data_IF_304893116673
#
_entry.id   IF_304893116673
#
_cell.length_a   1.000
_cell.length_b   1.000
_cell.length_c   1.000
_cell.angle_alpha   90.00
_cell.angle_beta   90.00
_cell.angle_gamma   90.00
#
_symmetry.space_group_name_H-M   'P 1'
#
loop_
_entity.id
_entity.type
_entity.pdbx_description
1 polymer ?
#
# COMPACT_ATOMS: atom_id res chain seq x y z
N UNK A 1 -0.96 18.29 -3.46
CA UNK A 1 -0.21 17.54 -2.34
C UNK A 1 1.36 17.30 -2.51
N UNK A 2 1.88 17.52 -1.32
CA UNK A 2 2.88 17.69 -0.91
C UNK A 2 3.75 16.18 -1.16
N UNK A 3 4.71 16.25 -1.03
CA UNK A 3 5.46 14.50 -1.03
C UNK A 3 5.29 14.26 0.44
N UNK A 4 5.20 14.97 1.67
CA UNK A 4 5.19 14.86 3.26
C UNK A 4 3.77 14.58 3.16
N UNK A 5 2.85 14.95 2.57
CA UNK A 5 1.19 14.48 2.55
C UNK A 5 1.04 13.51 1.89
N UNK A 6 1.87 12.89 0.59
CA UNK A 6 1.67 11.64 0.08
C UNK A 6 2.03 10.54 1.30
N UNK A 7 3.41 10.86 1.85
CA UNK A 7 4.13 9.90 2.93
C UNK A 7 2.97 9.57 3.72
N UNK A 8 1.99 10.66 4.43
CA UNK A 8 1.55 10.92 5.70
C UNK A 8 -0.15 9.78 5.11
N UNK A 9 -0.87 10.03 4.50
CA UNK A 9 -1.31 9.08 3.58
C UNK A 9 -1.23 7.37 3.16
N UNK A 10 0.09 7.31 2.93
CA UNK A 10 0.97 5.86 2.77
C UNK A 10 0.68 5.45 4.34
N UNK A 11 0.83 6.39 4.95
CA UNK A 11 1.15 5.63 6.73
C UNK A 11 -0.22 4.71 7.07
N UNK A 12 -0.92 5.77 7.30
CA UNK A 12 -2.44 5.83 7.40
C UNK A 12 -3.11 4.50 6.23
N UNK A 13 -2.80 4.06 5.32
CA UNK A 13 -3.14 2.88 4.04
C UNK A 13 -2.10 1.58 4.86
N UNK A 14 -1.01 1.78 4.77
CA UNK A 14 -0.18 0.53 5.48
C UNK A 14 -0.51 0.27 6.70
N UNK A 15 -0.88 1.12 7.70
CA UNK A 15 -1.47 0.68 8.64
C UNK A 15 -3.10 -0.57 8.93
N UNK A 16 -3.67 0.28 7.93
CA UNK A 16 -5.32 -0.45 7.35
C UNK A 16 -5.20 -1.53 6.79
N UNK A 17 -3.72 -1.88 5.85
CA UNK A 17 -3.61 -2.90 5.19
C UNK A 17 -3.39 -4.02 6.52
N UNK A 18 -2.40 -3.82 7.38
CA UNK A 18 -1.80 -4.81 8.19
C UNK A 18 -3.08 -5.15 8.76
N UNK A 19 -3.73 -4.23 9.63
CA UNK A 19 -4.34 -3.99 10.40
C UNK A 19 -5.66 -5.75 9.66
N UNK A 20 -6.38 -5.37 8.46
CA UNK A 20 -6.97 -6.50 7.75
C UNK A 20 -6.48 -7.59 7.08
N UNK A 21 -5.31 -7.92 7.70
CA UNK A 21 -4.21 -9.13 6.88
C UNK A 21 -4.21 -9.89 8.29
N UNK A 22 -3.72 -9.04 9.31
CA UNK A 22 -3.98 -9.57 10.82
C UNK A 22 -4.98 -9.93 11.69
N UNK A 23 -6.35 -9.68 10.93
CA UNK A 23 -7.84 -9.86 11.35
C UNK A 23 -7.99 -11.14 10.46
N UNK A 24 -7.33 -11.47 9.22
CA UNK A 24 -7.86 -11.92 8.21
C UNK A 24 -7.58 -13.62 8.60
N UNK A 25 -6.12 -13.52 8.93
CA UNK A 25 -5.44 -14.37 9.52
C UNK A 25 -5.49 -15.29 10.94
N UNK A 26 -5.86 -14.43 11.70
CA UNK A 26 -6.50 -14.36 12.71
C UNK A 26 -7.88 -15.08 12.93
N UNK A 27 -8.70 -14.90 12.24
CA UNK A 27 -9.95 -15.54 11.72
C UNK A 27 -10.04 -16.47 10.84
N UNK A 28 -8.74 -17.25 10.39
CA UNK A 28 -8.59 -18.12 9.91
C UNK A 28 -9.92 -18.99 9.08
N UNK A 29 -10.40 -18.10 8.56
CA UNK A 29 -11.63 -18.37 7.74
C UNK A 29 -11.30 -19.90 7.09
N UNK A 30 -12.76 -20.33 6.46
CA UNK A 30 -12.60 -21.73 5.53
C UNK A 30 -13.43 -21.60 4.79
N UNK A 31 -13.29 -21.04 3.35
CA UNK A 31 -11.65 -21.24 2.74
C UNK A 31 -10.86 -20.47 2.85
N UNK A 32 -9.79 -20.86 2.96
CA UNK A 32 -8.61 -20.09 3.74
C UNK A 32 -8.35 -18.47 2.30
N UNK A 33 -8.31 -17.58 2.16
CA UNK A 33 -8.19 -16.47 1.49
C UNK A 33 -6.41 -16.43 0.87
N UNK A 34 -5.63 -16.76 0.47
CA UNK A 34 -4.32 -16.86 0.26
C UNK A 34 -4.33 -16.06 -0.85
N UNK A 35 -5.40 -15.74 -1.93
CA UNK A 35 -5.56 -14.56 -2.85
C UNK A 35 -5.50 -13.37 -2.69
N UNK A 36 -5.81 -12.74 -1.51
CA UNK A 36 -6.71 -11.27 -0.62
C UNK A 36 -5.03 -11.71 0.09
N UNK A 37 -4.57 -12.45 1.08
CA UNK A 37 -3.32 -12.09 1.85
C UNK A 37 -2.46 -11.87 0.69
N UNK A 38 -2.26 -12.23 -0.14
CA UNK A 38 -1.23 -12.12 -0.88
C UNK A 38 -0.98 -10.79 -1.89
N UNK A 39 -2.09 -10.57 -2.15
CA UNK A 39 -2.34 -9.03 -3.12
C UNK A 39 -2.50 -7.72 -1.78
N UNK A 40 -2.74 -8.29 -0.12
CA UNK A 40 -2.17 -6.94 0.41
C UNK A 40 -1.01 -7.15 0.63
N UNK A 41 0.17 -8.33 0.59
CA UNK A 41 1.26 -8.08 1.17
C UNK A 41 2.24 -7.33 0.05
N UNK A 42 1.60 -7.69 -1.05
CA UNK A 42 2.23 -6.93 -2.60
C UNK A 42 1.72 -5.42 -2.35
N UNK A 43 0.89 -4.86 -1.74
CA UNK A 43 0.41 -3.59 -1.20
C UNK A 43 1.16 -2.60 -0.58
N UNK A 44 1.98 -3.45 0.29
CA UNK A 44 2.67 -3.28 1.32
C UNK A 44 3.96 -3.11 0.60
N UNK A 45 4.30 -4.04 -0.24
CA UNK A 45 5.88 -4.19 -0.77
C UNK A 45 5.92 -2.73 -1.62
N UNK A 46 4.46 -2.70 -2.02
CA UNK A 46 4.84 -1.46 -3.09
C UNK A 46 4.87 -0.31 -2.81
N UNK A 47 4.21 -0.07 -1.63
CA UNK A 47 4.46 1.30 -0.75
C UNK A 47 6.11 1.51 0.31
N UNK A 48 6.65 0.30 0.53
CA UNK A 48 7.85 0.07 0.65
C UNK A 48 8.81 0.61 -0.37
N UNK A 49 8.27 0.53 -1.74
CA UNK A 49 9.41 0.68 -2.59
C UNK A 49 9.28 2.31 -3.43
N UNK A 50 7.90 2.48 -2.95
CA UNK A 50 7.68 4.24 -3.20
C UNK A 50 8.32 4.78 -2.15
N UNK A 51 8.27 4.82 -1.05
CA UNK A 51 8.91 5.09 -0.12
C UNK A 51 10.95 5.50 -0.41
N UNK A 52 10.93 4.27 -0.57
CA UNK A 52 12.88 3.92 -1.34
C UNK A 52 12.96 5.10 -2.47
N UNK A 53 11.77 5.05 -3.72
CA UNK A 53 11.95 5.93 -4.65
C UNK A 53 12.11 7.79 -4.05
N UNK A 54 11.43 7.96 -3.33
CA UNK A 54 11.38 8.85 -2.36
C UNK A 54 12.65 9.94 -1.76
N UNK A 55 13.28 8.21 -1.06
CA UNK A 55 14.21 8.90 -0.04
C UNK A 55 15.23 8.69 -1.11
N UNK A 56 15.40 8.48 -2.13
CA UNK A 56 16.65 8.45 -3.15
C UNK A 56 16.50 9.27 -4.09
N UNK A 57 15.56 10.27 -4.28
CA UNK A 57 15.13 11.29 -4.88
C UNK A 57 14.67 11.04 -6.20
N UNK A 58 14.38 9.45 -6.32
CA UNK A 58 13.81 8.75 -7.74
C UNK A 58 12.20 9.41 -7.84
N UNK A 59 12.21 10.96 -7.77
CA UNK A 59 10.34 10.95 -7.79
C UNK A 59 9.70 10.62 -8.94
N UNK A 60 10.27 10.60 -10.50
CA UNK A 60 9.50 10.23 -11.60
C UNK A 60 9.36 8.73 -11.38
N UNK A 61 10.25 7.39 -10.57
CA UNK A 61 9.79 6.24 -10.34
C UNK A 61 8.79 6.18 -9.41
N UNK A 62 8.60 7.12 -8.26
CA UNK A 62 7.79 7.26 -6.89
C UNK A 62 6.48 7.16 -8.16
N UNK A 63 6.43 8.48 -8.54
CA UNK A 63 4.86 9.17 -9.11
C UNK A 63 4.28 7.57 -9.97
N UNK A 64 5.11 6.74 -10.77
CA UNK A 64 4.65 5.86 -11.93
C UNK A 64 4.37 4.79 -10.46
N UNK A 65 5.05 4.39 -9.58
CA UNK A 65 4.61 3.51 -8.53
C UNK A 65 3.32 3.60 -7.49
N UNK A 66 3.53 5.11 -7.46
CA UNK A 66 2.14 5.46 -6.49
C UNK A 66 1.00 5.45 -7.73
N UNK A 67 0.63 5.52 -9.20
CA UNK A 67 0.03 4.83 -9.84
C UNK A 67 -0.66 3.54 -9.80
N UNK A 68 0.29 2.43 -9.70
CA UNK A 68 0.41 1.38 -9.78
C UNK A 68 -0.72 0.88 -8.62
N UNK A 69 0.23 1.86 -7.15
CA UNK A 69 -0.94 1.86 -6.19
C UNK A 69 -2.23 1.96 -6.00
N UNK A 70 -2.43 2.93 -6.57
CA UNK A 70 -3.53 3.19 -6.78
C UNK A 70 -4.92 2.30 -7.69
N UNK A 71 -4.57 1.73 -8.78
CA UNK A 71 -4.79 1.02 -9.64
C UNK A 71 -4.85 -0.34 -8.67
N UNK A 72 -4.08 -0.35 -8.04
CA UNK A 72 -4.53 -1.48 -7.20
C UNK A 72 -5.32 -2.04 -5.81
N UNK A 73 -5.88 -0.37 -5.68
CA UNK A 73 -7.18 0.40 -4.98
C UNK A 73 -6.88 0.70 -3.49
N UNK A 74 -5.84 1.65 -3.55
CA UNK A 74 -5.19 2.32 -2.84
C UNK A 74 -5.45 3.46 -3.27
N UNK A 75 -6.47 4.35 -3.55
CA UNK A 75 -6.61 5.89 -3.26
C UNK A 75 -6.03 6.29 -2.43
N UNK A 76 -4.79 7.13 -2.85
CA UNK A 76 -4.46 8.12 -2.38
C UNK A 76 -4.88 9.88 -2.61
N UNK A 77 -5.11 10.06 -3.74
CA UNK A 77 -6.05 10.84 -3.98
C UNK A 77 -7.50 11.61 -4.04
N UNK A 78 -8.00 12.13 -2.59
CA UNK A 78 -9.32 12.36 -2.45
C UNK A 78 -9.63 12.98 -3.95
N UNK A 79 -11.00 12.63 -4.43
CA UNK A 79 -11.81 13.02 -5.31
C UNK A 79 -12.11 14.68 -4.70
#
# INVERSE_FOLDING_TARGET
>A
MDIFEILTLMDEKEIQVNKKLESIISSNPDPFPFERINKGKSLLKLMEEIRKCIETDQLLLAGMKLKELEYHGIQLLLK
#
